data_IF_722042809495
#
_entry.id   IF_722042809495
#
_cell.length_a   1.000
_cell.length_b   1.000
_cell.length_c   1.000
_cell.angle_alpha   90.00
_cell.angle_beta   90.00
_cell.angle_gamma   90.00
#
_symmetry.space_group_name_H-M   'P 1'
#
loop_
_entity.id
_entity.type
_entity.pdbx_description
1 polymer ?
#
# COMPACT_ATOMS: atom_id res chain seq x y z
N UNK A 1 -14.71 -49.49 7.06
CA UNK A 1 -13.42 -49.86 6.59
C UNK A 1 -12.72 -48.51 7.89
N UNK A 2 -12.22 -48.97 8.73
CA UNK A 2 -11.26 -48.34 9.99
C UNK A 2 -10.70 -47.80 9.30
N UNK A 3 -10.23 -46.37 9.12
CA UNK A 3 -9.33 -46.25 8.91
C UNK A 3 -8.00 -45.99 10.00
N UNK A 4 -6.81 -46.42 9.42
CA UNK A 4 -5.74 -46.48 10.62
C UNK A 4 -5.64 -45.31 11.21
N UNK A 5 -5.34 -45.25 12.40
CA UNK A 5 -4.76 -44.04 13.34
C UNK A 5 -3.64 -43.47 12.75
N UNK A 6 -2.79 -44.19 11.93
CA UNK A 6 -1.64 -43.39 11.31
C UNK A 6 -2.16 -43.39 9.96
N UNK A 7 -3.03 -43.47 9.13
CA UNK A 7 -3.25 -42.83 8.23
C UNK A 7 -3.68 -41.13 8.04
N UNK A 8 -4.02 -40.67 9.49
CA UNK A 8 -4.79 -39.79 9.76
C UNK A 8 -3.84 -38.86 10.32
N UNK A 9 -2.91 -39.51 10.65
CA UNK A 9 -1.71 -38.66 11.55
C UNK A 9 -0.81 -37.50 10.35
N UNK A 10 -0.63 -37.77 9.14
CA UNK A 10 0.12 -37.22 8.35
C UNK A 10 -0.85 -36.04 7.98
N UNK A 11 -1.81 -36.20 7.53
CA UNK A 11 -3.03 -35.30 6.96
C UNK A 11 -3.56 -34.31 7.91
N UNK A 12 -3.69 -34.32 9.22
CA UNK A 12 -4.05 -33.83 10.07
C UNK A 12 -2.63 -33.05 10.52
N UNK A 13 -1.41 -33.54 10.77
CA UNK A 13 -0.21 -32.66 10.89
C UNK A 13 0.18 -31.61 9.93
N UNK A 14 -0.30 -32.13 8.56
CA UNK A 14 0.00 -30.85 7.37
C UNK A 14 -1.37 -29.83 7.62
N UNK A 15 -2.50 -30.31 8.24
CA UNK A 15 -3.39 -29.12 8.20
C UNK A 15 -3.35 -28.33 9.60
N UNK A 16 -2.51 -28.88 10.21
CA UNK A 16 -2.34 -28.18 11.43
C UNK A 16 -1.06 -27.24 11.04
N UNK A 17 -0.16 -27.81 10.52
CA UNK A 17 0.98 -26.50 9.98
C UNK A 17 0.29 -25.35 8.80
N UNK A 18 -0.86 -25.59 8.21
CA UNK A 18 -1.12 -25.09 7.35
C UNK A 18 -1.94 -23.91 7.84
N UNK A 19 -2.60 -24.47 9.19
CA UNK A 19 -3.28 -23.15 9.84
C UNK A 19 -2.57 -22.23 10.64
N UNK A 20 -1.09 -22.90 10.98
CA UNK A 20 -0.18 -22.15 11.92
C UNK A 20 0.52 -21.17 10.68
N UNK A 21 0.88 -21.69 9.95
CA UNK A 21 1.57 -20.27 8.86
C UNK A 21 0.48 -19.35 8.38
N UNK A 22 -0.85 -19.86 8.32
CA UNK A 22 -1.78 -18.70 7.75
C UNK A 22 -2.25 -17.78 8.89
N UNK A 23 -2.16 -18.26 10.37
CA UNK A 23 -3.20 -17.64 10.94
C UNK A 23 -1.79 -16.33 11.79
N UNK A 24 -0.60 -16.46 11.91
CA UNK A 24 -0.02 -15.51 12.50
C UNK A 24 1.41 -15.02 11.81
N UNK A 25 0.96 -14.47 10.60
CA UNK A 25 2.19 -14.24 9.35
C UNK A 25 2.32 -12.55 9.53
N UNK A 26 3.33 -11.91 9.28
CA UNK A 26 3.58 -10.86 9.39
C UNK A 26 5.00 -10.74 8.01
N UNK A 27 4.27 -9.74 6.93
CA UNK A 27 5.18 -9.70 6.73
C UNK A 27 5.62 -7.97 6.69
N UNK A 28 6.54 -8.51 6.82
CA UNK A 28 7.15 -6.50 6.89
C UNK A 28 8.76 -5.77 5.92
N UNK A 29 8.82 -5.32 5.00
CA UNK A 29 9.57 -4.60 4.02
C UNK A 29 10.67 -3.50 4.95
N UNK A 30 12.11 -3.80 4.98
CA UNK A 30 12.52 -2.74 5.47
C UNK A 30 13.13 -1.69 4.57
N UNK A 31 12.61 -1.58 3.26
CA UNK A 31 12.08 -0.20 2.56
C UNK A 31 10.50 -0.33 1.85
N UNK A 32 10.04 0.26 0.83
CA UNK A 32 8.78 -0.34 0.15
C UNK A 32 8.69 -1.30 -0.53
N UNK A 33 7.41 -1.06 -0.56
CA UNK A 33 6.76 -2.52 -1.07
C UNK A 33 6.00 -1.73 -2.44
N UNK A 34 6.38 -1.64 -3.92
CA UNK A 34 5.89 -0.88 -4.53
C UNK A 34 5.05 -2.25 -5.87
N UNK A 35 4.09 -1.67 -6.44
CA UNK A 35 3.50 -2.91 -7.79
C UNK A 35 3.59 -1.62 -9.32
N UNK A 36 3.88 -2.09 -10.22
CA UNK A 36 3.87 -1.57 -11.69
C UNK A 36 3.02 -2.18 -12.20
N UNK A 37 1.46 -1.48 -12.56
CA UNK A 37 0.85 -2.20 -13.50
C UNK A 37 1.19 -2.51 -14.76
N UNK A 38 2.40 -0.70 -15.64
CA UNK A 38 2.60 -0.96 -16.92
C UNK A 38 3.91 -1.88 -16.89
N UNK A 39 4.21 -2.46 -15.70
CA UNK A 39 5.47 -3.49 -16.12
C UNK A 39 5.08 -4.92 -15.38
N UNK A 40 4.02 -4.79 -15.28
CA UNK A 40 3.33 -6.35 -14.31
C UNK A 40 4.10 -6.77 -12.85
N UNK A 41 5.21 -5.64 -12.29
CA UNK A 41 6.25 -5.87 -11.63
C UNK A 41 6.04 -5.44 -10.02
N UNK A 42 6.22 -6.31 -9.16
CA UNK A 42 5.94 -6.22 -8.38
C UNK A 42 7.26 -6.26 -7.04
N UNK A 43 7.90 -5.17 -6.56
CA UNK A 43 9.74 -4.70 -6.07
C UNK A 43 9.40 -4.30 -4.47
N UNK A 44 10.44 -4.70 -4.08
CA UNK A 44 10.45 -4.05 -2.47
C UNK A 44 12.30 -3.57 -2.71
N UNK A 45 11.90 -2.59 -1.61
CA UNK A 45 13.90 -1.96 -1.96
C UNK A 45 14.57 -2.59 -0.79
N UNK A 46 14.27 -3.15 0.25
CA UNK A 46 14.57 -3.33 1.16
C UNK A 46 14.48 -5.15 1.26
N UNK A 47 15.10 -5.46 2.49
CA UNK A 47 14.97 -6.95 2.94
C UNK A 47 13.30 -6.93 3.18
N UNK A 48 12.79 -8.29 2.98
CA UNK A 48 11.49 -8.78 2.92
C UNK A 48 11.85 -9.81 4.22
N UNK A 49 11.19 -9.71 5.10
CA UNK A 49 11.47 -10.07 6.63
C UNK A 49 9.81 -10.97 6.84
N UNK A 50 9.60 -12.27 6.87
CA UNK A 50 8.07 -12.79 7.38
C UNK A 50 8.40 -13.62 8.26
N UNK A 51 7.75 -12.80 9.21
CA UNK A 51 7.53 -14.00 10.59
C UNK A 51 6.39 -14.72 10.65
N UNK A 52 6.61 -15.67 10.82
CA UNK A 52 5.13 -16.89 11.42
C UNK A 52 5.66 -17.24 12.81
N UNK A 53 4.34 -18.45 12.75
CA UNK A 53 4.72 -19.12 13.96
C UNK A 53 5.07 -20.68 13.15
N UNK A 54 5.88 -21.19 14.05
CA UNK A 54 5.81 -23.29 13.76
C UNK A 54 4.86 -23.95 14.51
N UNK A 55 4.49 -24.65 14.20
CA UNK A 55 3.32 -25.73 14.88
C UNK A 55 4.04 -25.55 16.24
N UNK A 56 5.23 -25.79 16.28
CA UNK A 56 5.88 -25.78 17.71
C UNK A 56 5.44 -24.49 18.94
N UNK A 57 4.73 -23.69 18.12
CA UNK A 57 4.80 -22.27 18.90
C UNK A 57 6.16 -21.60 18.77
N UNK A 58 7.48 -21.86 18.47
CA UNK A 58 8.23 -21.35 17.88
C UNK A 58 8.04 -19.77 16.76
N UNK A 59 8.90 -18.83 16.87
CA UNK A 59 8.90 -17.63 16.03
C UNK A 59 9.78 -17.59 14.99
N UNK A 60 9.86 -18.15 13.92
CA UNK A 60 10.56 -18.12 12.79
C UNK A 60 10.46 -17.06 11.79
N UNK A 61 11.84 -16.41 11.14
CA UNK A 61 12.06 -15.31 10.65
C UNK A 61 12.51 -15.97 8.72
N UNK A 62 11.96 -15.74 8.03
CA UNK A 62 12.27 -15.67 6.54
C UNK A 62 12.68 -14.70 6.08
N UNK A 63 13.98 -14.43 5.36
CA UNK A 63 14.21 -13.50 4.86
C UNK A 63 14.52 -13.35 2.90
N UNK A 64 13.70 -12.50 2.42
CA UNK A 64 13.66 -12.58 0.97
C UNK A 64 14.93 -11.27 0.96
N UNK A 65 16.00 -11.19 -0.26
CA UNK A 65 16.86 -10.07 -0.37
C UNK A 65 15.95 -9.01 -1.37
N UNK A 66 16.64 -7.57 -1.12
CA UNK A 66 15.64 -6.63 -2.14
C UNK A 66 15.99 -6.89 -3.62
N UNK A 67 14.66 -6.58 -4.05
CA UNK A 67 14.20 -7.22 -5.75
C UNK A 67 12.93 -6.82 -6.15
N UNK A 68 12.39 -8.06 -6.77
CA UNK A 68 11.28 -7.68 -7.80
C UNK A 68 10.49 -9.18 -8.48
N UNK A 69 9.37 -9.20 -8.69
CA UNK A 69 9.21 -10.43 -9.74
C UNK A 69 8.18 -9.86 -10.42
N UNK A 70 8.16 -9.96 -12.03
CA UNK A 70 6.98 -9.77 -12.97
C UNK A 70 6.08 -11.01 -12.50
N UNK A 71 4.91 -10.63 -12.30
CA UNK A 71 3.65 -11.19 -12.26
C UNK A 71 3.24 -10.92 -13.70
N UNK A 72 2.78 -11.62 -14.47
CA UNK A 72 1.99 -11.97 -16.17
C UNK A 72 0.42 -12.29 -15.17
N UNK A 73 -0.45 -12.39 -16.82
CA UNK A 73 -2.05 -11.70 -16.06
C UNK A 73 -2.42 -13.44 -15.58
N UNK A 74 -2.74 -13.00 -14.36
CA UNK A 74 -3.37 -13.97 -13.47
C UNK A 74 -2.69 -14.83 -12.53
N UNK A 75 -1.35 -14.32 -12.33
CA UNK A 75 -0.31 -14.58 -12.08
C UNK A 75 -0.43 -14.14 -10.55
N UNK A 76 0.20 -15.30 -9.29
CA UNK A 76 0.34 -14.69 -8.16
C UNK A 76 1.85 -14.45 -7.52
N UNK A 77 1.99 -13.79 -6.92
CA UNK A 77 3.75 -13.81 -6.17
C UNK A 77 3.41 -14.52 -4.55
N UNK A 78 4.36 -15.68 -4.48
CA UNK A 78 4.46 -16.34 -3.74
C UNK A 78 5.60 -16.87 -2.95
N UNK A 79 5.78 -17.37 -1.84
CA UNK A 79 6.83 -17.46 -1.25
C UNK A 79 6.46 -19.31 -0.33
N UNK A 80 7.54 -19.62 -0.76
CA UNK A 80 7.70 -21.01 0.08
C UNK A 80 8.28 -20.97 1.27
N UNK A 81 7.71 -21.26 2.68
CA UNK A 81 8.42 -20.54 3.52
C UNK A 81 9.57 -21.64 4.23
N UNK A 82 10.53 -21.35 4.84
CA UNK A 82 11.34 -22.76 5.41
C UNK A 82 11.03 -22.29 7.03
N UNK A 83 11.06 -23.83 7.51
CA UNK A 83 10.76 -24.06 9.07
C UNK A 83 12.12 -23.50 9.79
N UNK A 84 13.45 -23.36 9.01
CA UNK A 84 14.77 -22.86 9.11
C UNK A 84 14.72 -21.21 9.46
N UNK A 85 15.07 -20.61 11.05
CA UNK A 85 15.07 -19.87 11.15
C UNK A 85 16.09 -18.50 10.58
N UNK A 86 15.90 -17.56 10.42
CA UNK A 86 16.72 -17.06 9.16
C UNK A 86 17.36 -17.53 7.71
N UNK A 87 16.49 -17.99 7.27
CA UNK A 87 16.36 -19.10 5.92
C UNK A 87 16.17 -17.70 5.03
N UNK A 88 17.50 -17.62 4.14
CA UNK A 88 16.81 -16.53 2.61
C UNK A 88 15.63 -17.89 2.04
N UNK A 89 14.90 -17.12 1.29
CA UNK A 89 13.14 -17.35 0.26
C UNK A 89 13.82 -16.63 -0.34
N UNK A 90 12.68 -16.99 -1.74
CA UNK A 90 12.57 -15.95 -2.90
C UNK A 90 11.27 -16.11 -2.92
N UNK A 91 10.87 -15.33 -3.53
CA UNK A 91 9.87 -15.07 -4.32
C UNK A 91 9.64 -15.17 -5.36
N UNK A 92 8.49 -15.87 -5.70
CA UNK A 92 8.16 -16.70 -6.99
C UNK A 92 6.62 -16.05 -7.51
N UNK A 93 6.48 -16.29 -8.89
CA UNK A 93 5.50 -15.78 -10.02
C UNK A 93 5.10 -17.19 -10.63
N UNK A 94 3.71 -17.40 -10.08
CA UNK A 94 2.86 -18.49 -11.29
C UNK A 94 1.53 -18.46 -11.35
N UNK A 95 1.47 -18.82 -12.16
CA UNK A 95 -0.48 -19.05 -12.27
C UNK A 95 -1.18 -19.22 -11.20
N UNK A 96 -2.12 -19.00 -11.04
CA UNK A 96 -3.26 -19.41 -9.64
C UNK A 96 -3.52 -21.02 -9.70
N UNK A 97 -3.54 -21.59 -11.17
CA UNK A 97 -3.90 -22.62 -11.39
C UNK A 97 -2.75 -24.17 -11.13
N UNK A 98 -1.47 -23.05 -11.81
CA UNK A 98 -0.42 -24.01 -11.37
C UNK A 98 0.56 -24.18 -10.38
N UNK A 99 -0.27 -23.10 -9.08
CA UNK A 99 0.15 -23.04 -7.91
C UNK A 99 -0.42 -23.82 -7.05
N UNK A 100 -1.93 -23.77 -7.52
CA UNK A 100 -2.69 -24.44 -6.45
C UNK A 100 -2.29 -26.28 -6.79
N UNK A 101 -1.91 -26.48 -8.14
CA UNK A 101 -1.49 -27.89 -8.36
C UNK A 101 -0.11 -28.63 -7.80
N UNK A 102 0.67 -27.22 -7.80
CA UNK A 102 2.10 -27.45 -7.06
C UNK A 102 2.02 -27.69 -5.63
N UNK A 103 1.23 -28.98 -5.46
CA UNK A 103 0.87 -29.59 -4.34
C UNK A 103 1.69 -30.32 -2.83
N UNK A 104 3.44 -30.00 -3.10
CA UNK A 104 4.35 -30.78 -2.17
C UNK A 104 4.46 -29.85 -1.21
N UNK A 105 4.15 -28.63 -1.42
CA UNK A 105 4.64 -27.49 -0.22
C UNK A 105 3.28 -26.77 0.21
N UNK A 106 1.92 -27.48 -0.33
CA UNK A 106 1.15 -26.26 -0.17
C UNK A 106 0.88 -25.31 0.97
N UNK A 107 1.13 -26.40 2.25
CA UNK A 107 0.74 -25.62 3.52
C UNK A 107 2.04 -24.60 4.22
N UNK A 108 3.36 -24.70 3.36
CA UNK A 108 4.06 -23.67 3.79
C UNK A 108 4.32 -22.84 2.45
N UNK A 109 3.47 -22.36 1.47
CA UNK A 109 2.96 -21.76 0.97
C UNK A 109 2.53 -20.18 0.96
N UNK A 110 3.15 -18.80 1.70
CA UNK A 110 2.26 -17.79 1.56
C UNK A 110 2.11 -16.89 0.24
N UNK A 111 1.17 -16.47 0.03
CA UNK A 111 0.54 -16.00 -0.91
C UNK A 111 0.75 -14.19 -0.98
N UNK A 112 1.63 -13.58 -1.14
CA UNK A 112 1.72 -11.97 -1.24
C UNK A 112 0.78 -11.27 -1.51
N UNK A 113 0.21 -11.99 -3.21
CA UNK A 113 -0.76 -11.09 -3.84
C UNK A 113 -0.77 -11.55 -5.12
N UNK A 114 -2.25 -11.37 -5.88
CA UNK A 114 -2.03 -11.73 -7.44
C UNK A 114 -2.45 -10.47 -8.36
N UNK A 115 -2.28 -10.59 -9.49
CA UNK A 115 -2.38 -9.86 -10.35
C UNK A 115 -3.68 -10.54 -11.14
N UNK A 116 -4.48 -9.55 -11.51
CA UNK A 116 -5.94 -9.41 -12.43
C UNK A 116 -5.26 -8.78 -13.92
N UNK A 117 -5.78 -9.45 -14.65
CA UNK A 117 -5.67 -9.44 -16.16
C UNK A 117 -6.72 -8.28 -16.24
N UNK A 118 -7.82 -8.26 -16.02
CA UNK A 118 -8.79 -7.29 -16.28
C UNK A 118 -8.58 -5.81 -15.68
N UNK A 119 -7.93 -5.82 -14.95
CA UNK A 119 -7.84 -4.36 -14.21
C UNK A 119 -6.53 -4.13 -14.40
N UNK A 120 -5.43 -5.04 -14.39
CA UNK A 120 -3.73 -4.47 -14.70
C UNK A 120 -3.68 -4.02 -13.30
N UNK A 121 -4.67 -4.35 -12.40
CA UNK A 121 -4.15 -4.29 -10.53
C UNK A 121 -3.73 -5.87 -9.76
N UNK A 122 -2.51 -5.11 -8.70
CA UNK A 122 -2.51 -6.17 -8.16
C UNK A 122 -3.31 -6.19 -6.70
N UNK A 123 -3.87 -7.35 -6.31
CA UNK A 123 -4.57 -7.47 -5.10
C UNK A 123 -3.71 -7.92 -4.22
N UNK A 124 -3.45 -7.51 -3.23
CA UNK A 124 -2.42 -7.47 -1.81
C UNK A 124 -3.31 -8.71 -0.98
N UNK A 125 -2.55 -9.86 -0.49
CA UNK A 125 -3.34 -10.60 0.43
C UNK A 125 -2.53 -10.77 1.76
N UNK A 126 -1.04 -10.43 1.62
CA UNK A 126 -0.36 -10.89 2.66
C UNK A 126 0.41 -9.79 3.15
N UNK A 127 0.84 -8.84 1.72
CA UNK A 127 1.62 -7.58 1.78
C UNK A 127 0.91 -6.27 1.88
N UNK A 128 1.24 -5.20 2.55
CA UNK A 128 0.79 -3.91 2.50
C UNK A 128 1.30 -2.43 1.27
N UNK A 129 0.97 -2.57 0.32
CA UNK A 129 1.51 -1.51 -0.89
C UNK A 129 1.39 -0.54 0.33
N UNK A 130 2.47 0.72 -0.37
CA UNK A 130 2.62 2.45 0.44
C UNK A 130 0.96 2.18 -0.57
N UNK A 131 0.17 2.75 0.70
CA UNK A 131 -0.98 4.07 0.16
C UNK A 131 -0.36 4.76 -0.62
N UNK A 132 -0.64 5.30 -1.24
CA UNK A 132 -0.06 6.49 -2.44
C UNK A 132 -0.23 7.71 -1.43
N UNK A 133 0.83 8.23 -0.68
CA UNK A 133 0.89 9.03 0.38
C UNK A 133 0.60 10.55 -0.34
N UNK A 134 0.45 10.72 -1.72
CA UNK A 134 0.22 11.45 -2.61
C UNK A 134 -1.14 12.16 -3.11
N UNK A 135 -2.48 10.86 -2.74
CA UNK A 135 -3.66 10.89 -2.93
C UNK A 135 -4.15 10.49 -1.80
N UNK A 136 -5.11 11.28 -1.27
CA UNK A 136 -6.06 11.06 -0.21
C UNK A 136 -7.42 11.33 -0.66
N UNK A 137 -8.42 10.58 -0.41
CA UNK A 137 -9.93 10.76 0.09
C UNK A 137 -10.53 10.78 1.23
N UNK A 138 -11.77 11.53 0.81
CA UNK A 138 -12.46 11.72 2.79
C UNK A 138 -13.76 11.25 2.52
N UNK A 139 -14.76 11.10 2.88
CA UNK A 139 -16.27 10.93 2.97
C UNK A 139 -16.86 9.67 1.54
N UNK A 140 -16.09 9.29 1.28
CA UNK A 140 -16.12 8.44 -0.06
C UNK A 140 -15.85 8.87 -1.66
N UNK A 141 -15.28 9.99 -1.32
CA UNK A 141 -14.50 10.67 -2.70
C UNK A 141 -13.04 9.71 -2.99
N UNK A 142 -13.19 9.37 -4.53
CA UNK A 142 -12.26 8.71 -4.98
C UNK A 142 -10.80 9.78 -3.92
N UNK A 143 -9.45 8.25 -4.23
CA UNK A 143 -8.25 9.28 -3.80
C UNK A 143 -8.07 10.36 -4.68
N UNK A 144 -7.57 11.48 -4.13
CA UNK A 144 -7.39 12.70 -5.19
C UNK A 144 -5.28 12.84 -4.86
N UNK A 145 -4.90 13.22 -5.84
CA UNK A 145 -3.57 13.67 -5.55
C UNK A 145 -3.50 14.94 -4.82
N UNK A 146 -2.60 14.76 -3.93
CA UNK A 146 -2.39 16.25 -2.84
C UNK A 146 -2.65 17.37 -3.54
N UNK A 147 -3.74 18.34 -3.11
CA UNK A 147 -3.89 19.42 -4.14
C UNK A 147 -2.84 20.76 -3.64
N UNK A 148 -1.94 21.78 -4.61
CA UNK A 148 -1.23 22.23 -4.34
C UNK A 148 -2.27 23.80 -4.36
N UNK A 149 -2.15 24.75 -3.31
CA UNK A 149 -3.22 25.82 -3.13
C UNK A 149 -1.78 26.53 -3.30
N UNK A 150 -1.81 27.41 -3.93
CA UNK A 150 -0.91 28.71 -4.30
C UNK A 150 -1.68 30.03 -3.96
N UNK A 151 -1.23 30.71 -2.62
CA UNK A 151 -2.30 32.18 -2.27
C UNK A 151 -1.00 33.07 -2.90
N UNK A 152 -2.36 33.68 -3.57
CA UNK A 152 -1.70 34.87 -3.76
C UNK A 152 -1.04 35.78 -3.16
N UNK A 153 -1.47 36.01 -1.81
CA UNK A 153 -1.13 36.85 -0.41
C UNK A 153 0.06 36.16 0.25
N UNK A 154 1.25 36.14 -0.41
CA UNK A 154 2.59 35.41 0.32
C UNK A 154 2.60 36.11 1.63
N UNK A 155 2.41 37.62 1.96
CA UNK A 155 2.55 38.87 2.96
C UNK A 155 1.82 38.56 3.71
N UNK A 156 1.43 38.41 5.14
CA UNK A 156 0.68 38.29 6.03
C UNK A 156 -0.05 39.97 6.23
N UNK A 157 0.54 40.86 5.39
CA UNK A 157 0.73 42.36 5.72
C UNK A 157 -0.96 43.05 4.99
N UNK A 158 -2.30 42.25 5.88
CA UNK A 158 -2.85 43.31 5.58
C UNK A 158 -2.97 44.85 6.68
N UNK A 159 -1.74 44.40 7.55
CA UNK A 159 -1.12 45.52 8.16
C UNK A 159 -0.17 47.10 7.90
N UNK A 160 -0.01 46.50 6.26
CA UNK A 160 0.83 47.67 5.48
C UNK A 160 0.10 48.49 4.74
N UNK A 161 -1.29 48.34 5.06
CA UNK A 161 -1.67 49.51 3.91
C UNK A 161 -2.32 50.60 5.26
N UNK A 162 -0.95 51.57 5.18
CA UNK A 162 -1.62 52.96 5.44
C UNK A 162 -2.65 53.84 5.08
N UNK A 163 -3.78 54.09 5.94
CA UNK A 163 -4.82 54.57 5.70
C UNK A 163 -4.54 56.22 6.16
N UNK A 164 -4.78 57.18 5.28
CA UNK A 164 -4.70 58.51 5.43
C UNK A 164 -6.02 58.81 6.11
N UNK A 165 -5.94 60.52 5.99
CA UNK A 165 -7.37 60.74 6.91
C UNK A 165 -7.40 61.70 6.31
N UNK A 166 -7.38 61.66 4.94
CA UNK A 166 -7.64 62.31 3.76
C UNK A 166 -8.17 61.27 2.88
N UNK A 167 -8.98 61.53 2.06
CA UNK A 167 -9.83 60.49 0.70
C UNK A 167 -8.56 60.39 -0.20
N UNK A 168 -7.97 59.07 -0.44
CA UNK A 168 -7.20 58.53 -1.62
C UNK A 168 -7.46 57.56 -1.70
N UNK A 169 -8.10 58.34 -3.47
CA UNK A 169 -8.13 56.81 -4.31
C UNK A 169 -7.23 55.86 -4.97
N UNK A 170 -6.20 55.89 -4.86
CA UNK A 170 -4.76 54.73 -4.26
C UNK A 170 -5.40 53.89 -3.51
N UNK A 171 -5.39 54.77 -2.29
CA UNK A 171 -5.71 53.90 -1.03
C UNK A 171 -6.78 52.98 -1.44
N UNK A 172 -8.09 53.29 -1.67
CA UNK A 172 -8.98 52.47 -1.99
C UNK A 172 -8.92 51.51 -2.86
N UNK A 173 -8.23 52.41 -3.92
CA UNK A 173 -7.69 50.56 -4.92
C UNK A 173 -7.19 49.72 -4.42
N UNK A 174 -5.63 50.29 -3.90
CA UNK A 174 -5.36 49.04 -3.11
C UNK A 174 -5.83 48.44 -2.13
N UNK A 175 -6.83 48.77 -1.57
CA UNK A 175 -7.86 48.00 -0.45
C UNK A 175 -8.57 46.60 -1.55
N UNK A 176 -9.30 47.15 -2.34
CA UNK A 176 -9.60 46.79 -3.34
C UNK A 176 -9.39 45.31 -3.90
N UNK A 177 -8.16 45.66 -4.36
CA UNK A 177 -6.61 44.85 -5.16
C UNK A 177 -6.30 43.60 -3.96
N UNK A 178 -6.65 44.03 -2.84
CA UNK A 178 -6.17 43.16 -1.80
C UNK A 178 -7.70 42.48 -1.20
N UNK A 179 -8.87 42.63 -1.21
CA UNK A 179 -10.09 42.17 -1.65
C UNK A 179 -10.06 41.18 -2.54
N UNK A 180 -9.65 41.04 -3.48
CA UNK A 180 -9.70 40.76 -4.99
C UNK A 180 -8.84 39.01 -4.73
N UNK A 181 -7.84 40.09 -4.05
CA UNK A 181 -6.53 38.94 -4.12
C UNK A 181 -7.27 37.65 -2.64
N UNK A 182 -8.01 38.31 -1.68
CA UNK A 182 -8.26 37.32 -0.69
C UNK A 182 -9.73 36.62 -1.50
N UNK A 183 -10.37 37.21 -2.12
CA UNK A 183 -11.04 35.85 -2.85
C UNK A 183 -10.81 35.17 -3.17
N UNK A 184 -9.94 35.34 -4.07
CA UNK A 184 -9.00 34.46 -4.93
C UNK A 184 -8.98 33.76 -4.49
N UNK A 185 -8.11 33.77 -3.15
CA UNK A 185 -7.45 32.03 -2.20
C UNK A 185 -8.76 31.63 -1.74
N UNK A 186 -9.90 32.18 -1.46
CA UNK A 186 -10.72 31.70 -0.75
C UNK A 186 -11.62 30.79 -1.65
N UNK A 187 -11.29 31.16 -3.27
CA UNK A 187 -11.94 30.61 -3.77
C UNK A 187 -10.61 28.97 -4.38
N UNK A 188 -9.31 29.13 -4.04
CA UNK A 188 -8.67 28.37 -4.46
C UNK A 188 -8.31 27.37 -3.31
N UNK A 189 -8.63 27.55 -2.00
CA UNK A 189 -9.03 26.93 -0.89
C UNK A 189 -10.03 25.67 -0.92
N UNK A 190 -11.43 26.58 -1.28
CA UNK A 190 -12.61 25.98 -1.80
C UNK A 190 -12.32 24.92 -2.62
N UNK A 191 -12.06 25.04 -4.11
CA UNK A 191 -11.39 24.03 -4.93
C UNK A 191 -10.52 23.25 -4.58
N UNK A 192 -9.81 23.18 -3.95
CA UNK A 192 -8.87 22.16 -2.96
C UNK A 192 -9.72 21.43 -1.85
N UNK A 193 -10.18 21.91 -0.66
CA UNK A 193 -11.60 21.41 -0.50
C UNK A 193 -11.99 20.37 -1.23
N UNK A 194 -12.62 20.73 -1.83
CA UNK A 194 -13.58 20.04 -2.92
C UNK A 194 -13.36 18.66 -3.60
N UNK A 195 -11.32 19.15 -4.03
CA UNK A 195 -10.94 18.06 -4.63
C UNK A 195 -10.78 16.57 -3.82
N UNK A 196 -10.96 16.69 -2.69
CA UNK A 196 -10.66 16.17 -0.91
C UNK A 196 -11.87 15.75 -0.30
N UNK A 197 -13.23 16.13 -1.41
CA UNK A 197 -14.30 15.89 -0.97
C UNK A 197 -15.49 16.35 0.58
N UNK A 198 -14.20 17.79 1.08
CA UNK A 198 -15.01 18.15 2.19
C UNK A 198 -15.85 19.23 2.37
N UNK A 199 -15.98 19.59 1.07
CA UNK A 199 -17.03 20.66 0.95
C UNK A 199 -17.50 20.41 -0.77
#
# INVERSE_FOLDING_TARGET
TIFAASSMEAPLSDLDRAISYTKNVIVHCDGGINYSSASGQLTWSGTLRILFVRADGQLIQNTVAAGGVTLSDNQMAYVDLSETNDAAVTVYAASLTTAAASTTKAYNRLVLGYRNTASDAFYPVNVRLPVNSSAVGFFGSAPVTKATVTLGNTDNEIGGLAISATYSQAEVQALRDKCEKLADDVRALKTALSSYGLV
#
